data_IF_010080120050
#
_entry.id   IF_010080120050
#
_cell.length_a   1.000
_cell.length_b   1.000
_cell.length_c   1.000
_cell.angle_alpha   90.00
_cell.angle_beta   90.00
_cell.angle_gamma   90.00
#
_symmetry.space_group_name_H-M   'P 1'
#
loop_
_entity.id
_entity.type
_entity.pdbx_description
1 polymer ?
#
# COMPACT_ATOMS: atom_id res chain seq x y z
N UNK A 1 -73.68 17.62 -24.55
CA UNK A 1 -73.83 16.76 -25.66
C UNK A 1 -72.78 17.27 -26.61
N UNK A 2 -71.80 17.55 -26.26
CA UNK A 2 -70.80 16.01 -26.89
C UNK A 2 -70.91 15.65 -27.77
N UNK A 3 -69.71 15.28 -28.89
CA UNK A 3 -68.88 15.02 -28.57
C UNK A 3 -67.81 15.61 -29.91
N UNK A 4 -66.33 15.69 -29.65
CA UNK A 4 -65.09 16.45 -30.87
C UNK A 4 -64.58 15.18 -31.68
N UNK A 5 -64.35 15.30 -32.45
CA UNK A 5 -63.77 14.38 -33.34
C UNK A 5 -62.68 14.06 -33.03
N UNK A 6 -61.78 12.82 -33.03
CA UNK A 6 -60.20 12.51 -32.85
C UNK A 6 -59.98 11.13 -32.82
N UNK A 7 -59.83 11.03 -34.27
CA UNK A 7 -59.59 9.77 -34.92
C UNK A 7 -57.59 9.34 -34.17
N UNK A 8 -58.11 8.27 -32.96
CA UNK A 8 -56.58 8.16 -32.50
C UNK A 8 -56.37 6.66 -33.76
N UNK A 9 -55.16 7.56 -33.98
CA UNK A 9 -54.27 6.73 -35.03
C UNK A 9 -53.51 5.47 -34.08
N UNK A 10 -54.06 4.38 -33.63
CA UNK A 10 -52.76 3.73 -33.25
C UNK A 10 -51.07 4.06 -33.46
N UNK A 11 -50.52 4.79 -32.67
CA UNK A 11 -49.29 4.80 -32.87
C UNK A 11 -48.55 3.09 -32.02
N UNK A 12 -47.80 2.55 -32.41
CA UNK A 12 -46.96 1.56 -31.98
C UNK A 12 -46.56 1.85 -30.30
N UNK A 13 -46.80 1.60 -29.72
CA UNK A 13 -46.36 1.26 -28.41
C UNK A 13 -44.64 1.53 -28.36
N UNK A 14 -44.10 2.57 -28.40
CA UNK A 14 -42.60 2.40 -28.56
C UNK A 14 -42.31 1.33 -27.32
N UNK A 15 -41.99 0.02 -27.40
CA UNK A 15 -40.78 -0.58 -26.63
C UNK A 15 -39.93 -0.22 -26.03
N UNK A 16 -40.02 1.42 -25.40
CA UNK A 16 -38.98 1.34 -24.40
C UNK A 16 -38.44 0.60 -23.92
N UNK A 17 -37.38 -0.10 -24.68
CA UNK A 17 -36.78 -1.04 -23.63
C UNK A 17 -36.28 -0.79 -22.38
N UNK A 18 -37.37 -1.55 -21.21
CA UNK A 18 -36.91 -1.95 -20.25
C UNK A 18 -35.43 -2.92 -20.00
N UNK A 19 -34.76 -1.91 -20.25
CA UNK A 19 -33.43 -2.63 -19.98
C UNK A 19 -33.54 -3.35 -18.78
N UNK A 20 -33.94 -4.26 -18.46
CA UNK A 20 -33.23 -5.04 -16.73
C UNK A 20 -31.75 -4.52 -16.83
N UNK A 21 -31.50 -3.29 -16.44
CA UNK A 21 -30.76 -3.12 -16.04
C UNK A 21 -29.85 -3.86 -14.51
N UNK A 22 -29.26 -5.40 -15.01
CA UNK A 22 -29.04 -6.06 -14.11
C UNK A 22 -27.75 -5.67 -13.31
N UNK A 23 -28.54 -5.30 -12.49
CA UNK A 23 -27.46 -4.26 -11.20
C UNK A 23 -25.95 -4.59 -11.15
N UNK A 24 -25.32 -3.65 -12.34
CA UNK A 24 -23.44 -3.60 -12.37
C UNK A 24 -23.28 -4.41 -11.06
N UNK A 25 -22.55 -5.45 -10.98
CA UNK A 25 -22.15 -6.10 -10.00
C UNK A 25 -20.57 -5.15 -10.33
N UNK A 26 -19.96 -4.99 -9.16
CA UNK A 26 -18.81 -4.15 -8.35
C UNK A 26 -17.74 -5.41 -7.80
N UNK A 27 -17.99 -6.40 -7.75
CA UNK A 27 -17.51 -7.41 -6.86
C UNK A 27 -16.17 -8.00 -7.43
N UNK A 28 -16.22 -8.20 -8.94
CA UNK A 28 -15.61 -7.90 -10.23
C UNK A 28 -14.46 -7.21 -10.15
N UNK A 29 -14.78 -5.38 -10.08
CA UNK A 29 -13.87 -4.80 -10.22
C UNK A 29 -12.95 -4.70 -8.77
N UNK A 30 -13.43 -4.94 -7.67
CA UNK A 30 -12.74 -5.45 -6.66
C UNK A 30 -11.24 -7.05 -6.88
N UNK A 31 -11.87 -7.60 -7.45
CA UNK A 31 -11.17 -8.86 -7.55
C UNK A 31 -9.81 -8.32 -8.63
N UNK A 32 -10.12 -8.00 -9.66
CA UNK A 32 -9.33 -7.33 -10.44
C UNK A 32 -8.71 -6.08 -9.89
N UNK A 33 -8.43 -5.63 -8.61
CA UNK A 33 -7.76 -4.29 -8.16
C UNK A 33 -7.15 -4.98 -7.48
N UNK A 34 -7.48 -5.84 -6.35
CA UNK A 34 -6.56 -6.78 -5.69
C UNK A 34 -6.08 -7.65 -5.94
N UNK A 35 -6.16 -8.23 -7.39
CA UNK A 35 -5.69 -9.26 -7.93
C UNK A 35 -4.26 -8.21 -8.92
N UNK A 36 -4.53 -7.35 -9.22
CA UNK A 36 -3.44 -6.05 -9.98
C UNK A 36 -2.66 -5.52 -8.72
N UNK A 37 -2.65 -5.15 -7.88
CA UNK A 37 -2.06 -4.73 -6.29
C UNK A 37 -1.24 -6.19 -6.33
N UNK A 38 -1.71 -6.74 -5.92
CA UNK A 38 -0.75 -8.27 -5.40
C UNK A 38 0.34 -8.37 -6.52
N UNK A 39 -0.26 -8.61 -7.60
CA UNK A 39 1.23 -8.67 -8.65
C UNK A 39 2.03 -7.67 -8.56
N UNK A 40 1.44 -6.48 -8.42
CA UNK A 40 2.74 -5.02 -8.48
C UNK A 40 3.57 -4.80 -7.63
N UNK A 41 2.93 -5.40 -5.97
CA UNK A 41 3.70 -5.10 -4.82
C UNK A 41 4.22 -6.52 -4.22
N UNK A 42 4.25 -7.66 -4.81
CA UNK A 42 4.81 -8.65 -4.44
C UNK A 42 5.93 -8.07 -5.68
N UNK A 43 6.59 -8.47 -6.59
CA UNK A 43 7.45 -7.59 -7.29
C UNK A 43 8.24 -6.42 -6.75
N UNK A 44 7.59 -4.96 -6.39
CA UNK A 44 8.40 -3.96 -6.03
C UNK A 44 8.83 -4.33 -4.37
N UNK A 45 7.95 -4.70 -3.72
CA UNK A 45 8.43 -5.46 -2.52
C UNK A 45 9.41 -6.17 -2.09
N UNK A 46 9.98 -7.39 -2.76
CA UNK A 46 11.00 -7.96 -3.58
C UNK A 46 12.39 -7.70 -3.52
N UNK A 47 11.53 -6.53 -4.85
CA UNK A 47 12.69 -5.63 -5.24
C UNK A 47 13.07 -4.82 -4.33
N UNK A 48 12.18 -4.16 -3.22
CA UNK A 48 12.91 -2.97 -2.12
C UNK A 48 13.52 -3.60 -1.37
N UNK A 49 13.25 -4.82 -0.60
CA UNK A 49 14.22 -5.46 0.06
C UNK A 49 15.72 -5.80 -0.53
N UNK A 50 16.01 -5.98 -1.76
CA UNK A 50 16.91 -6.38 -2.42
C UNK A 50 17.83 -4.87 -2.66
N UNK A 51 17.28 -4.10 -2.40
CA UNK A 51 17.54 -2.88 -2.97
C UNK A 51 18.86 -2.47 -2.85
N UNK A 52 19.00 -2.13 -1.00
CA UNK A 52 20.73 -1.83 -0.22
C UNK A 52 21.32 -2.91 -0.40
N UNK A 53 21.40 -4.01 -1.14
CA UNK A 53 21.91 -5.15 -0.86
C UNK A 53 22.63 -5.07 -2.29
N UNK A 54 21.46 -4.63 -3.24
CA UNK A 54 21.92 -5.15 -4.76
C UNK A 54 22.91 -3.86 -5.28
N UNK A 55 22.51 -2.60 -4.92
CA UNK A 55 23.28 -1.38 -5.21
C UNK A 55 23.92 -0.79 -3.98
N UNK A 56 24.84 -1.15 -3.83
CA UNK A 56 25.23 -1.07 -3.00
C UNK A 56 26.29 0.44 -3.30
N UNK A 57 26.99 0.51 -4.49
CA UNK A 57 28.35 1.26 -4.98
C UNK A 57 27.49 2.68 -4.71
N UNK A 58 28.16 3.61 -3.57
CA UNK A 58 27.89 4.88 -3.03
C UNK A 58 26.91 5.05 -2.31
N UNK A 59 26.22 3.90 -1.82
CA UNK A 59 24.81 4.06 -0.88
C UNK A 59 23.63 4.24 -1.68
N UNK A 60 23.87 3.75 -3.40
CA UNK A 60 22.85 4.32 -4.21
C UNK A 60 21.47 3.69 -3.45
N UNK A 61 21.31 2.22 -3.42
CA UNK A 61 20.33 1.66 -3.01
C UNK A 61 19.27 2.57 -1.76
N UNK A 62 20.26 2.38 -0.91
CA UNK A 62 19.81 3.50 0.53
C UNK A 62 19.25 4.78 0.03
N UNK A 63 20.34 5.51 -0.84
CA UNK A 63 19.97 6.87 -0.76
C UNK A 63 18.59 7.21 -2.37
N UNK A 64 18.41 5.91 -3.11
CA UNK A 64 17.18 5.97 -3.74
C UNK A 64 15.93 5.41 -3.13
N UNK A 65 16.23 4.59 -1.74
CA UNK A 65 14.74 4.82 -0.90
C UNK A 65 14.52 5.80 0.09
N UNK A 66 15.68 6.20 0.59
CA UNK A 66 15.38 7.54 0.88
C UNK A 66 14.77 8.48 0.34
N UNK A 67 15.53 8.81 -1.01
CA UNK A 67 14.49 10.18 -1.88
C UNK A 67 12.87 9.49 -1.97
N UNK A 68 13.03 8.29 -2.74
CA UNK A 68 11.51 7.83 -2.62
C UNK A 68 10.43 8.25 -1.58
N UNK A 69 10.70 7.83 -0.39
CA UNK A 69 9.84 7.89 0.85
C UNK A 69 10.15 9.59 1.32
N UNK A 70 11.02 10.00 0.68
CA UNK A 70 10.87 11.48 1.20
C UNK A 70 10.27 12.55 0.17
N UNK A 71 9.82 11.58 -1.34
CA UNK A 71 9.13 12.53 -2.20
C UNK A 71 7.89 11.68 -1.79
N UNK A 72 7.42 10.88 -1.47
CA UNK A 72 6.35 10.04 -1.06
C UNK A 72 5.54 11.04 0.07
N UNK A 73 6.48 11.47 0.65
CA UNK A 73 5.70 12.37 2.16
C UNK A 73 5.40 13.91 1.32
N UNK A 74 6.18 14.38 0.39
CA UNK A 74 6.06 15.85 -0.22
C UNK A 74 4.85 15.34 -0.98
N UNK A 75 4.87 14.35 -1.91
CA UNK A 75 3.42 14.31 -2.87
C UNK A 75 2.25 13.80 -2.17
N UNK A 76 1.67 12.75 -1.47
CA UNK A 76 0.78 12.80 -0.31
C UNK A 76 0.04 14.40 -0.18
N UNK A 77 0.19 15.22 0.04
CA UNK A 77 0.12 16.67 0.19
C UNK A 77 -0.94 16.45 -0.98
N UNK A 78 -0.85 16.59 -2.09
CA UNK A 78 -1.46 16.88 -3.30
C UNK A 78 -1.73 15.71 -3.90
N UNK A 79 -1.80 14.57 -3.34
CA UNK A 79 -1.84 13.24 -4.24
C UNK A 79 -3.81 13.34 -4.74
N UNK A 80 -4.71 13.67 -3.77
CA UNK A 80 -6.12 13.53 -3.75
C UNK A 80 -6.28 14.65 -5.15
N UNK A 81 -5.58 15.66 -5.22
CA UNK A 81 -5.97 16.86 -6.03
C UNK A 81 -5.54 15.63 -7.38
N UNK A 82 -4.55 15.54 -7.49
CA UNK A 82 -4.62 14.49 -8.70
C UNK A 82 -5.36 13.38 -9.03
N UNK A 83 -5.83 12.98 -7.75
CA UNK A 83 -6.63 11.71 -8.42
C UNK A 83 -8.00 12.79 -8.47
N UNK A 84 -8.21 13.50 -7.86
CA UNK A 84 -9.52 14.21 -8.79
C UNK A 84 -9.89 14.76 -9.95
N UNK A 85 -8.85 15.06 -10.28
CA UNK A 85 -8.14 15.52 -11.42
C UNK A 85 -8.60 14.85 -12.28
N UNK A 86 -7.80 13.69 -12.76
CA UNK A 86 -7.35 12.40 -13.34
C UNK A 86 -8.66 11.17 -13.76
N UNK A 87 -9.56 11.38 -12.28
CA UNK A 87 -9.91 10.32 -11.67
C UNK A 87 -9.40 9.30 -10.99
N UNK A 88 -10.00 8.09 -10.03
CA UNK A 88 -9.75 6.96 -9.75
C UNK A 88 -8.96 5.93 -10.27
N UNK A 89 -9.57 5.56 -11.75
CA UNK A 89 -8.98 4.67 -12.58
C UNK A 89 -7.62 5.52 -13.11
N UNK A 90 -7.44 6.47 -13.64
CA UNK A 90 -6.57 6.73 -14.00
C UNK A 90 -5.59 7.27 -13.49
N UNK A 91 -5.63 7.69 -12.59
CA UNK A 91 -4.70 7.56 -10.81
C UNK A 91 -3.72 6.48 -10.59
N UNK A 92 -4.71 5.33 -10.48
CA UNK A 92 -4.08 4.13 -10.94
C UNK A 92 -3.24 3.82 -11.68
N UNK A 93 -3.67 3.93 -13.01
CA UNK A 93 -2.72 3.44 -14.16
C UNK A 93 -1.48 4.46 -13.97
N UNK A 94 -1.53 5.66 -13.80
CA UNK A 94 -0.59 6.37 -13.50
C UNK A 94 0.69 6.03 -12.54
N UNK A 95 -0.10 5.68 -11.46
CA UNK A 95 0.60 5.24 -10.19
C UNK A 95 1.37 3.85 -10.73
N UNK A 96 0.75 2.90 -11.39
CA UNK A 96 1.74 1.65 -11.64
C UNK A 96 2.87 2.31 -12.65
N UNK A 97 3.29 2.79 -13.13
CA UNK A 97 3.63 3.26 -13.89
C UNK A 97 5.32 3.36 -13.48
N UNK A 98 5.48 3.75 -12.11
CA UNK A 98 6.35 4.66 -10.99
C UNK A 98 7.07 3.24 -10.60
N UNK A 99 6.21 2.30 -10.37
CA UNK A 99 6.51 0.88 -9.95
C UNK A 99 7.56 0.04 -10.98
N UNK A 100 6.63 -0.04 -11.82
CA UNK A 100 7.82 -0.17 -13.77
C UNK A 100 9.00 0.31 -13.77
N UNK A 101 9.13 1.69 -13.96
CA UNK A 101 9.80 2.49 -14.17
C UNK A 101 11.24 2.04 -12.92
N UNK A 102 10.84 1.96 -12.11
CA UNK A 102 11.75 1.61 -10.70
C UNK A 102 12.43 0.11 -10.71
N UNK A 103 11.52 -0.19 -11.01
CA UNK A 103 12.12 -1.84 -11.07
C UNK A 103 12.97 -1.77 -12.43
N UNK A 104 12.76 -1.42 -13.40
CA UNK A 104 13.35 -1.09 -15.01
C UNK A 104 14.82 -0.17 -14.95
N UNK A 105 14.77 0.44 -13.50
CA UNK A 105 15.86 1.05 -13.47
C UNK A 105 16.91 0.22 -12.75
N UNK A 106 16.65 -0.92 -12.05
CA UNK A 106 17.35 -1.94 -11.44
C UNK A 106 17.72 -2.45 -12.42
N UNK A 107 17.30 -2.79 -13.80
CA UNK A 107 18.24 -3.56 -14.71
C UNK A 107 19.36 -2.54 -14.80
N UNK A 108 19.84 -1.85 -15.18
CA UNK A 108 20.95 -0.52 -15.23
C UNK A 108 21.17 0.28 -14.28
N UNK A 109 21.70 0.07 -13.05
CA UNK A 109 21.77 0.49 -11.73
C UNK A 109 22.62 1.97 -11.96
N UNK A 110 22.07 3.01 -11.88
CA UNK A 110 23.53 4.27 -12.14
C UNK A 110 22.36 5.21 -11.05
N UNK A 111 23.12 6.20 -10.88
CA UNK A 111 22.61 7.94 -10.08
C UNK A 111 21.63 8.10 -11.12
N UNK A 112 22.12 8.18 -12.48
CA UNK A 112 21.22 9.02 -13.40
C UNK A 112 19.73 7.88 -13.66
N UNK A 113 19.80 6.72 -13.37
CA UNK A 113 18.41 6.19 -13.67
C UNK A 113 17.97 5.50 -12.12
N UNK A 114 18.35 5.24 -10.89
CA UNK A 114 17.75 4.98 -9.99
C UNK A 114 16.92 6.58 -9.19
N UNK A 115 17.46 7.33 -9.26
CA UNK A 115 17.23 8.58 -8.30
C UNK A 115 16.18 9.49 -9.01
N UNK A 116 16.06 9.93 -10.52
CA UNK A 116 14.86 10.26 -11.26
C UNK A 116 13.78 8.98 -10.81
N UNK A 117 13.96 7.43 -11.18
CA UNK A 117 13.08 6.95 -11.15
C UNK A 117 12.33 6.62 -9.81
N UNK A 118 13.27 7.25 -8.49
CA UNK A 118 12.64 6.81 -7.20
C UNK A 118 12.27 8.04 -6.38
N UNK A 119 12.07 9.51 -7.35
CA UNK A 119 12.19 10.53 -7.23
C UNK A 119 10.02 10.26 -7.76
N UNK A 120 10.57 9.73 -9.29
CA UNK A 120 8.76 9.51 -10.04
C UNK A 120 8.31 8.67 -8.80
N UNK A 121 9.04 7.09 -8.55
CA UNK A 121 8.16 6.29 -8.11
C UNK A 121 7.37 6.79 -6.40
N UNK A 122 7.97 7.58 -6.10
CA UNK A 122 7.14 8.11 -4.89
C UNK A 122 6.05 9.27 -4.84
N UNK A 123 6.12 10.12 -6.28
CA UNK A 123 5.21 10.79 -6.56
C UNK A 123 3.82 9.79 -6.92
N UNK A 124 3.97 8.58 -7.90
CA UNK A 124 2.98 7.64 -8.32
C UNK A 124 2.64 6.68 -7.46
N UNK A 125 3.63 6.78 -6.10
CA UNK A 125 3.03 5.71 -5.02
C UNK A 125 2.14 6.67 -3.92
N UNK A 126 2.19 7.83 -4.04
CA UNK A 126 1.23 8.74 -3.17
C UNK A 126 -0.05 8.72 -3.97
N UNK A 127 -0.32 8.87 -5.25
CA UNK A 127 -1.22 9.02 -6.15
C UNK A 127 -2.15 7.60 -6.09
N UNK A 128 -1.08 6.16 -6.21
CA UNK A 128 -1.77 4.53 -6.50
C UNK A 128 -2.77 4.93 -5.43
N UNK A 129 -2.66 5.12 -3.73
CA UNK A 129 -2.70 3.99 -2.57
C UNK A 129 -4.19 5.97 -2.12
N UNK A 130 -3.89 6.78 -2.94
CA UNK A 130 -5.34 7.81 -2.99
C UNK A 130 -6.68 7.13 -3.68
N UNK A 131 -5.68 6.98 -4.74
CA UNK A 131 -6.86 6.33 -6.38
C UNK A 131 -7.01 5.44 -5.49
N UNK A 132 -6.73 3.77 -5.21
CA UNK A 132 -6.98 2.86 -4.57
C UNK A 132 -8.22 2.96 -3.45
N UNK A 133 -7.91 3.72 -2.40
CA UNK A 133 -8.69 3.61 -1.15
C UNK A 133 -9.96 4.70 -2.35
N UNK A 134 -9.82 5.56 -2.97
CA UNK A 134 -11.19 6.47 -3.71
C UNK A 134 -11.75 5.09 -4.34
N UNK A 135 -10.77 4.72 -5.91
CA UNK A 135 -11.89 3.41 -5.96
C UNK A 135 -12.80 2.51 -5.26
N UNK A 136 -11.86 2.28 -4.27
CA UNK A 136 -12.67 1.03 -3.77
C UNK A 136 -13.71 1.40 -3.13
N UNK A 137 -13.61 2.56 -2.25
CA UNK A 137 -14.88 3.04 -1.92
C UNK A 137 -15.88 3.80 -2.65
N UNK A 138 -15.68 4.19 -3.74
CA UNK A 138 -17.02 4.59 -4.97
C UNK A 138 -17.18 3.22 -5.10
N UNK A 139 -16.81 2.02 -5.73
CA UNK A 139 -16.83 0.52 -5.97
C UNK A 139 -17.85 -0.05 -4.99
N UNK A 140 -17.65 0.09 -3.70
CA UNK A 140 -18.32 -0.31 -2.26
C UNK A 140 -19.59 0.42 -2.34
N UNK A 141 -19.85 1.63 -2.41
CA UNK A 141 -21.09 2.80 -2.36
C UNK A 141 -21.86 2.79 -3.57
N UNK A 142 -21.28 2.37 -4.75
CA UNK A 142 -21.98 1.43 -6.00
C UNK A 142 -22.61 0.70 -5.69
N UNK A 143 -21.71 -0.45 -4.96
CA UNK A 143 -22.48 -1.82 -5.13
C UNK A 143 -23.95 -2.06 -3.91
N UNK A 144 -23.67 -0.82 -3.05
CA UNK A 144 -24.76 -1.04 -1.97
C UNK A 144 -25.77 -0.11 -2.33
N UNK A 145 -25.55 0.75 -2.95
CA UNK A 145 -26.92 1.45 -3.52
C UNK A 145 -27.91 0.51 -4.79
N UNK A 146 -26.70 -0.08 -5.11
CA UNK A 146 -27.39 -1.18 -6.58
C UNK A 146 -28.26 -2.57 -5.96
N UNK A 147 -27.90 -2.60 -4.63
CA UNK A 147 -28.39 -4.08 -3.79
C UNK A 147 -29.14 -3.47 -2.60
N UNK A 148 -28.87 -1.96 -2.32
CA UNK A 148 -29.97 -1.61 -1.41
C UNK A 148 -28.67 -2.34 0.39
N UNK A 149 -28.14 -2.21 -0.03
CA UNK A 149 -27.12 -2.95 1.55
C UNK A 149 -26.40 -1.88 2.46
N UNK A 150 -26.21 -1.56 3.64
CA UNK A 150 -26.01 -0.87 4.17
C UNK A 150 -24.21 -0.38 3.91
N UNK A 151 -24.18 0.66 3.36
CA UNK A 151 -22.84 1.06 2.85
C UNK A 151 -21.51 0.88 3.45
N UNK A 152 -21.85 0.79 5.14
CA UNK A 152 -20.52 0.31 5.83
C UNK A 152 -20.15 -0.91 6.21
N UNK A 153 -21.08 -1.82 5.58
CA UNK A 153 -21.19 -3.17 5.72
C UNK A 153 -20.05 -3.54 4.07
N UNK A 154 -21.03 -2.65 3.37
CA UNK A 154 -19.99 -3.06 1.97
C UNK A 154 -18.59 -2.76 1.50
N UNK A 155 -18.35 -1.54 2.42
CA UNK A 155 -17.15 -1.27 2.14
C UNK A 155 -16.41 -1.68 2.93
N UNK A 156 -16.98 -2.38 4.14
CA UNK A 156 -15.75 -3.18 5.33
C UNK A 156 -15.83 -4.09 4.51
N UNK A 157 -16.55 -5.29 3.96
CA UNK A 157 -16.26 -6.15 2.92
C UNK A 157 -15.28 -6.17 2.04
N UNK A 158 -15.84 -5.06 1.10
CA UNK A 158 -14.45 -4.95 -0.10
C UNK A 158 -13.17 -4.44 0.95
N UNK A 159 -13.20 -3.65 1.54
CA UNK A 159 -11.60 -3.58 1.65
C UNK A 159 -10.91 -4.67 2.99
N UNK A 160 -11.87 -5.32 3.14
CA UNK A 160 -10.87 -6.64 4.38
C UNK A 160 -10.49 -7.99 2.78
N UNK A 161 -11.49 -7.80 1.76
CA UNK A 161 -10.84 -8.97 0.96
C UNK A 161 -9.87 -8.05 -0.12
N UNK A 162 -10.03 -6.64 -0.11
CA UNK A 162 -8.70 -6.15 -0.86
C UNK A 162 -7.11 -6.54 -0.14
N UNK A 163 -7.25 -5.87 1.17
CA UNK A 163 -6.43 -6.43 2.04
C UNK A 163 -6.05 -7.38 2.73
N UNK A 164 -6.60 -8.37 2.43
CA UNK A 164 -6.82 -10.23 2.88
C UNK A 164 -5.90 -10.32 1.78
N UNK A 165 -6.02 -10.23 0.52
CA UNK A 165 -5.16 -10.92 -0.55
C UNK A 165 -3.96 -9.77 -1.01
N UNK A 166 -3.78 -8.09 -0.58
CA UNK A 166 -3.31 -7.75 -0.36
C UNK A 166 -1.77 -8.12 0.55
N UNK A 167 -2.13 -8.63 2.02
CA UNK A 167 -1.25 -9.11 2.73
C UNK A 167 -0.60 -10.38 2.17
N UNK A 168 -0.60 -11.31 1.16
CA UNK A 168 0.45 -12.42 0.68
C UNK A 168 1.00 -11.61 -0.41
N UNK A 169 1.34 -10.77 -0.48
CA UNK A 169 2.49 -9.74 -1.79
C UNK A 169 4.13 -10.09 -0.97
N UNK A 170 4.39 -9.89 0.25
CA UNK A 170 5.27 -9.88 1.11
C UNK A 170 6.15 -11.47 0.98
N UNK A 171 5.05 -12.39 1.31
CA UNK A 171 5.18 -13.93 1.34
C UNK A 171 5.85 -14.43 -0.18
N UNK A 172 4.93 -14.60 -0.91
CA UNK A 172 4.88 -14.58 -2.12
C UNK A 172 6.43 -14.18 -2.84
N UNK A 173 6.44 -12.82 -3.37
CA UNK A 173 7.38 -11.92 -4.10
C UNK A 173 8.90 -12.23 -3.26
N UNK A 174 8.95 -12.32 -1.88
CA UNK A 174 10.41 -12.84 -1.16
C UNK A 174 10.55 -14.29 -1.56
N UNK A 175 9.51 -15.10 -1.84
CA UNK A 175 9.83 -16.64 -2.21
C UNK A 175 10.04 -16.75 -3.40
N UNK A 176 9.70 -16.09 -4.38
CA UNK A 176 10.44 -15.66 -5.84
C UNK A 176 11.77 -15.44 -6.09
N UNK A 177 12.10 -14.60 -5.84
CA UNK A 177 13.42 -13.70 -4.99
C UNK A 177 14.29 -15.16 -4.59
N UNK A 178 13.89 -15.93 -3.75
CA UNK A 178 14.64 -17.04 -2.99
C UNK A 178 15.24 -17.58 -3.88
N UNK A 179 13.72 -18.15 -4.90
CA UNK A 179 14.12 -19.14 -5.47
C UNK A 179 14.64 -18.86 -6.59
N UNK A 180 14.86 -17.90 -7.06
CA UNK A 180 15.64 -17.57 -8.92
C UNK A 180 17.12 -16.95 -7.80
N UNK A 181 17.48 -16.39 -6.97
CA UNK A 181 18.35 -16.37 -6.68
C UNK A 181 19.47 -17.53 -6.11
N UNK A 182 18.94 -18.76 -5.79
CA UNK A 182 19.32 -20.05 -4.76
C UNK A 182 20.03 -20.61 -5.79
N UNK A 183 19.39 -20.53 -7.54
CA UNK A 183 20.67 -21.69 -8.50
C UNK A 183 21.92 -21.17 -8.30
N UNK A 184 21.90 -19.76 -8.28
CA UNK A 184 23.05 -18.84 -9.12
C UNK A 184 24.10 -18.88 -7.69
N UNK A 185 25.51 -20.28 -7.93
CA UNK A 185 26.27 -20.65 -7.15
C UNK A 185 27.26 -19.50 -7.40
N UNK A 186 27.06 -18.13 -6.84
CA UNK A 186 28.18 -17.17 -7.00
C UNK A 186 27.74 -15.84 -7.94
N UNK A 187 26.81 -15.32 -7.25
CA UNK A 187 27.51 -13.65 -7.21
C UNK A 187 27.41 -12.92 -9.12
N UNK A 188 26.68 -13.88 -9.95
CA UNK A 188 26.44 -13.34 -11.07
C UNK A 188 25.84 -12.23 -11.31
N UNK A 189 25.86 -11.09 -12.79
CA UNK A 189 25.09 -10.32 -12.52
C UNK A 189 23.77 -10.69 -13.08
N UNK A 190 23.97 -11.87 -13.95
CA UNK A 190 23.01 -12.73 -14.57
C UNK A 190 21.80 -13.24 -13.41
N UNK A 191 21.68 -13.41 -12.27
CA UNK A 191 20.28 -13.98 -11.56
C UNK A 191 19.59 -12.88 -11.14
N UNK A 192 20.71 -11.68 -10.71
CA UNK A 192 19.63 -10.23 -10.24
C UNK A 192 19.13 -9.53 -11.55
N UNK A 193 19.87 -9.74 -12.80
CA UNK A 193 19.10 -9.20 -13.95
C UNK A 193 17.93 -10.07 -14.31
N UNK A 194 18.20 -11.60 -14.74
CA UNK A 194 16.88 -12.47 -14.49
C UNK A 194 15.78 -12.31 -13.84
N UNK A 195 16.04 -12.25 -12.41
CA UNK A 195 14.98 -11.52 -11.29
C UNK A 195 14.26 -10.45 -11.30
N UNK A 196 14.94 -8.95 -11.66
CA UNK A 196 14.23 -8.06 -12.03
C UNK A 196 13.44 -8.11 -13.64
N UNK A 197 13.51 -8.83 -14.69
CA UNK A 197 13.03 -9.12 -15.73
C UNK A 197 11.68 -10.07 -15.18
N UNK A 198 12.03 -11.07 -14.39
CA UNK A 198 10.50 -11.72 -13.77
C UNK A 198 9.89 -10.77 -13.64
N UNK A 199 10.48 -9.81 -12.31
CA UNK A 199 9.41 -8.49 -11.62
C UNK A 199 9.06 -7.58 -12.66
N UNK A 200 9.69 -7.13 -13.69
CA UNK A 200 8.75 -6.18 -14.91
C UNK A 200 7.55 -7.00 -15.70
N UNK A 201 7.94 -8.24 -16.05
CA UNK A 201 6.84 -9.01 -16.19
C UNK A 201 5.13 -9.43 -15.33
N UNK A 202 5.75 -9.30 -14.34
CA UNK A 202 4.84 -9.39 -13.35
C UNK A 202 3.80 -8.04 -12.80
N UNK A 203 4.40 -6.93 -13.41
CA UNK A 203 3.91 -5.25 -12.77
C UNK A 203 3.35 -5.18 -14.28
N UNK A 204 3.77 -5.61 -15.33
CA UNK A 204 3.25 -5.30 -16.57
C UNK A 204 2.16 -6.35 -16.76
N UNK A 205 2.20 -7.61 -16.50
CA UNK A 205 0.52 -8.24 -15.79
C UNK A 205 -0.55 -7.57 -15.18
N UNK A 206 0.17 -7.01 -13.93
CA UNK A 206 -0.57 -6.30 -13.18
C UNK A 206 -1.39 -4.98 -13.56
N UNK A 207 -0.37 -4.08 -14.68
CA UNK A 207 -0.63 -3.01 -15.13
C UNK A 207 -1.91 -3.60 -16.33
N UNK A 208 -1.58 -4.24 -16.88
CA UNK A 208 -2.79 -4.95 -17.91
C UNK A 208 -4.21 -5.00 -16.91
N UNK A 209 -4.10 -5.69 -16.35
CA UNK A 209 -5.37 -6.04 -15.19
C UNK A 209 -5.99 -4.65 -14.63
N UNK A 210 -5.24 -3.41 -14.11
CA UNK A 210 -5.55 -2.23 -14.31
C UNK A 210 -5.89 -1.92 -15.42
N UNK A 211 -5.80 -2.02 -16.43
CA UNK A 211 -6.17 -1.46 -17.48
C UNK A 211 -8.04 -1.98 -17.88
N UNK A 212 -8.20 -3.15 -17.16
CA UNK A 212 -9.86 -3.75 -17.17
C UNK A 212 -10.40 -3.21 -16.06
N UNK A 213 -10.24 -2.67 -14.92
CA UNK A 213 -11.31 -1.99 -14.37
C UNK A 213 -11.66 -0.72 -14.68
N UNK A 214 -13.52 -0.87 -14.59
CA UNK A 214 -14.55 0.13 -14.76
C UNK A 214 -13.88 1.39 -14.80
N UNK A 215 -14.10 2.40 -15.96
CA UNK A 215 -13.92 3.63 -16.08
C UNK A 215 -15.08 4.05 -15.32
N UNK A 216 -14.95 4.87 -13.68
CA UNK A 216 -16.56 5.73 -12.88
C UNK A 216 -17.22 6.65 -14.23
N UNK A 217 -18.68 6.30 -14.27
CA UNK A 217 -19.10 7.06 -15.47
C UNK A 217 -19.67 8.43 -13.95
N UNK A 218 -18.44 9.41 -14.80
CA UNK A 218 -18.97 11.11 -13.90
C UNK A 218 -20.20 11.62 -13.72
N UNK A 219 -20.82 10.75 -13.01
CA UNK A 219 -22.19 12.05 -12.85
C UNK A 219 -21.96 12.96 -12.78
N UNK A 220 -22.20 13.37 -14.44
CA UNK A 220 -21.64 15.44 -14.39
C UNK A 220 -22.25 16.07 -13.41
N UNK A 221 -21.28 16.51 -12.85
CA UNK A 221 -20.82 18.01 -11.92
C UNK A 221 -19.49 18.48 -12.29
N UNK A 222 -19.20 18.13 -13.68
CA UNK A 222 -18.10 19.09 -14.06
C UNK A 222 -18.54 20.54 -13.89
N UNK A 223 -18.34 21.06 -12.64
CA UNK A 223 -18.30 22.73 -12.24
C UNK A 223 -17.24 23.06 -12.93
N UNK A 224 -17.33 23.40 -13.57
CA UNK A 224 -16.55 24.65 -15.12
C UNK A 224 -16.51 26.07 -14.18
N UNK A 225 -15.06 26.51 -14.47
CA UNK A 225 -14.91 27.53 -13.48
C UNK A 225 -14.58 27.85 -12.14
N UNK A 226 -13.23 27.46 -11.72
CA UNK A 226 -12.20 28.26 -11.16
C UNK A 226 -11.59 26.91 -10.49
N UNK A 227 -10.55 26.71 -11.89
CA UNK A 227 -9.33 26.08 -11.63
C UNK A 227 -8.47 26.32 -10.42
N UNK A 228 -7.72 28.02 -10.25
CA UNK A 228 -7.15 28.59 -9.59
C UNK A 228 -7.84 28.98 -7.96
N UNK A 229 -9.17 28.95 -8.29
CA UNK A 229 -9.64 28.90 -6.75
C UNK A 229 -9.53 28.01 -5.67
N UNK A 230 -9.67 26.63 -6.58
CA UNK A 230 -9.92 25.67 -6.19
C UNK A 230 -8.08 24.93 -5.21
N UNK A 231 -7.49 25.26 -5.87
CA UNK A 231 -6.13 24.30 -5.74
C UNK A 231 -5.56 25.50 -4.45
N UNK A 232 -5.37 26.95 -4.38
CA UNK A 232 -5.62 27.56 -3.14
C UNK A 232 -6.39 27.42 -2.16
N UNK A 233 -8.03 27.29 -2.66
CA UNK A 233 -8.64 27.01 -1.46
C UNK A 233 -8.08 25.54 -0.74
N UNK A 234 -8.00 24.44 -1.61
CA UNK A 234 -7.20 23.19 -1.44
C UNK A 234 -6.18 23.39 -0.06
N UNK A 235 -5.09 23.81 -0.83
CA UNK A 235 -3.97 24.24 0.15
C UNK A 235 -4.73 24.70 1.59
N UNK A 236 -5.11 25.68 1.76
CA UNK A 236 -5.78 26.39 2.91
C UNK A 236 -6.48 25.37 3.29
N UNK A 237 -7.18 25.04 2.73
CA UNK A 237 -8.29 23.41 4.04
C UNK A 237 -7.03 22.48 4.48
N UNK A 238 -6.46 22.18 3.51
CA UNK A 238 -5.20 21.13 3.87
C UNK A 238 -4.59 21.64 4.89
N UNK A 239 -3.85 23.05 4.93
CA UNK A 239 -3.24 23.54 5.81
C UNK A 239 -4.28 23.76 6.99
N UNK A 240 -5.26 24.04 7.21
CA UNK A 240 -5.93 24.00 8.60
C UNK A 240 -6.53 22.54 8.81
N UNK A 241 -6.46 21.62 7.72
CA UNK A 241 -7.07 20.17 9.04
C UNK A 241 -5.71 19.85 9.35
N UNK A 242 -4.22 19.67 8.89
CA UNK A 242 -3.23 19.90 9.34
C UNK A 242 -2.59 20.28 10.73
N UNK A 243 -3.28 21.73 10.77
CA UNK A 243 -2.86 22.40 12.02
C UNK A 243 -3.98 21.94 12.75
N UNK A 244 -5.29 21.60 12.55
CA UNK A 244 -5.88 20.80 13.50
C UNK A 244 -5.92 19.68 14.42
N UNK A 245 -4.74 18.63 13.23
CA UNK A 245 -4.29 17.42 14.06
C UNK A 245 -3.20 17.68 14.96
N UNK A 246 -2.31 18.71 14.29
CA UNK A 246 -0.99 18.72 14.92
C UNK A 246 -1.43 19.71 16.04
N UNK A 247 -2.68 20.20 16.41
CA UNK A 247 -3.28 20.88 17.62
C UNK A 247 -3.65 19.81 18.70
N UNK A 248 -4.16 18.81 18.45
CA UNK A 248 -4.26 17.80 18.88
C UNK A 248 -3.65 17.25 19.85
N UNK A 249 -3.40 16.98 20.97
CA UNK A 249 -2.51 16.57 22.37
C UNK A 249 -2.57 14.91 21.92
N UNK A 250 -3.85 14.63 21.61
CA UNK A 250 -3.59 13.21 21.43
C UNK A 250 -2.65 12.56 20.00
N UNK A 251 -2.92 13.25 18.96
CA UNK A 251 -2.51 12.88 17.86
C UNK A 251 -1.08 13.46 18.42
N UNK A 252 -0.68 14.53 18.91
CA UNK A 252 0.42 14.80 19.27
C UNK A 252 1.46 13.47 20.29
N UNK A 253 1.02 13.08 21.26
CA UNK A 253 1.29 11.82 21.75
C UNK A 253 1.54 10.42 20.97
N UNK A 254 0.92 10.42 19.07
CA UNK A 254 0.89 8.95 19.05
C UNK A 254 2.16 9.79 17.83
N UNK A 255 2.58 11.06 17.45
CA UNK A 255 3.30 11.12 16.26
C UNK A 255 5.02 10.01 16.63
N UNK A 256 5.39 10.22 17.96
CA UNK A 256 6.54 9.40 17.73
C UNK A 256 6.31 8.16 17.81
N UNK A 257 5.32 7.52 17.82
CA UNK A 257 4.76 5.96 17.63
C UNK A 257 5.11 5.39 16.37
N UNK A 258 4.46 6.47 15.33
CA UNK A 258 4.56 6.41 14.22
C UNK A 258 5.74 6.80 13.28
N UNK A 259 6.55 7.66 14.05
CA UNK A 259 8.01 8.01 13.81
C UNK A 259 8.44 6.75 13.55
N UNK A 260 8.49 6.26 15.16
CA UNK A 260 9.18 4.84 15.75
C UNK A 260 9.04 3.83 14.47
N UNK A 261 7.32 3.29 14.56
CA UNK A 261 7.22 2.33 12.85
C UNK A 261 7.91 2.75 12.14
N UNK A 262 7.36 3.83 11.34
CA UNK A 262 8.22 4.27 10.17
C UNK A 262 10.04 3.98 9.91
N UNK A 263 10.64 4.43 10.97
CA UNK A 263 12.06 4.41 11.43
C UNK A 263 12.64 2.81 11.46
N UNK A 264 11.55 1.88 11.76
CA UNK A 264 11.62 0.26 12.43
C UNK A 264 11.71 -0.27 10.72
N UNK A 265 10.36 -0.16 9.82
CA UNK A 265 10.08 -0.83 8.70
C UNK A 265 11.65 -0.01 8.00
N UNK A 266 12.10 0.89 7.99
CA UNK A 266 13.42 1.79 7.41
C UNK A 266 14.55 0.52 7.29
N UNK A 267 14.62 0.84 9.08
CA UNK A 267 15.65 0.03 9.06
C UNK A 267 15.91 -1.68 8.51
N UNK A 268 14.88 -2.16 8.98
CA UNK A 268 14.25 -3.96 8.15
C UNK A 268 14.66 -3.40 6.95
N UNK A 269 14.02 -3.25 5.68
CA UNK A 269 14.32 -2.79 4.98
C UNK A 269 15.94 -2.47 4.51
N UNK A 270 16.58 -1.52 4.84
CA UNK A 270 17.42 -1.08 4.23
C UNK A 270 18.69 -1.73 5.02
N UNK A 271 18.90 -1.55 6.77
CA UNK A 271 20.20 -2.16 6.90
C UNK A 271 19.82 -3.79 7.63
N UNK A 272 19.03 -3.81 7.97
CA UNK A 272 19.19 -5.17 8.30
C UNK A 272 19.22 -6.64 7.08
N UNK A 273 18.72 -6.20 5.75
CA UNK A 273 19.08 -6.77 4.78
C UNK A 273 20.26 -6.68 4.32
N UNK A 274 20.98 -5.54 4.23
CA UNK A 274 22.32 -5.26 3.96
C UNK A 274 23.74 -5.96 4.65
N UNK A 275 23.20 -5.13 5.86
CA UNK A 275 24.39 -5.61 6.90
C UNK A 275 24.22 -6.42 8.00
N UNK A 276 22.90 -7.47 7.92
CA UNK A 276 22.97 -8.62 8.63
C UNK A 276 22.41 -9.99 8.29
N UNK A 277 21.77 -9.91 7.14
CA UNK A 277 21.67 -10.86 6.46
C UNK A 277 22.00 -11.20 4.91
N UNK A 278 22.75 -10.40 4.12
CA UNK A 278 23.66 -10.93 3.57
C UNK A 278 24.95 -11.21 3.63
N UNK A 279 25.45 -11.11 4.53
CA UNK A 279 26.89 -11.10 4.68
C UNK A 279 26.40 -12.55 6.01
N UNK A 280 25.47 -13.28 6.60
CA UNK A 280 25.41 -14.67 6.81
C UNK A 280 24.55 -15.78 5.97
N UNK A 281 23.66 -15.19 5.30
CA UNK A 281 22.97 -15.53 4.09
C UNK A 281 22.99 -15.43 2.57
N UNK A 282 23.40 -14.39 1.98
CA UNK A 282 24.28 -14.31 1.15
C UNK A 282 23.24 -13.00 0.31
N UNK A 283 23.35 -12.75 -0.70
CA UNK A 283 21.79 -11.73 -1.63
C UNK A 283 20.11 -12.80 -1.74
N UNK A 284 20.56 -14.10 -1.85
CA UNK A 284 19.83 -14.91 -2.12
C UNK A 284 18.99 -15.15 -0.58
N UNK A 285 19.56 -15.29 0.29
CA UNK A 285 19.18 -15.32 1.93
C UNK A 285 18.35 -14.02 2.05
N UNK A 286 18.03 -12.88 1.93
CA UNK A 286 17.38 -11.78 1.76
C UNK A 286 16.04 -12.24 1.71
N UNK A 287 15.44 -12.96 0.65
CA UNK A 287 14.36 -13.26 0.24
C UNK A 287 13.82 -14.10 1.35
N UNK A 288 14.83 -15.39 1.93
CA UNK A 288 14.16 -16.12 2.70
C UNK A 288 14.18 -15.16 3.87
N UNK A 289 14.83 -14.47 4.50
CA UNK A 289 14.59 -13.49 5.65
C UNK A 289 13.33 -12.88 6.01
N UNK A 290 12.95 -12.35 4.93
CA UNK A 290 11.87 -11.30 4.43
C UNK A 290 10.37 -12.02 4.15
N UNK A 291 10.42 -13.17 3.76
CA UNK A 291 9.67 -14.29 3.59
C UNK A 291 9.32 -14.78 5.30
N UNK A 292 10.00 -14.98 6.24
CA UNK A 292 9.95 -15.39 7.38
C UNK A 292 9.18 -13.90 8.74
N UNK A 293 10.08 -12.96 7.68
CA UNK A 293 9.48 -11.44 8.70
C UNK A 293 8.16 -11.07 8.38
N UNK A 294 7.83 -11.26 6.84
CA UNK A 294 6.31 -10.95 6.39
C UNK A 294 5.10 -11.89 6.89
N UNK A 295 5.52 -13.61 7.51
CA UNK A 295 4.93 -14.26 7.55
C UNK A 295 4.51 -14.29 9.52
N UNK A 296 5.94 -13.70 10.06
CA UNK A 296 5.59 -13.39 11.69
C UNK A 296 4.83 -12.23 11.52
N UNK A 297 4.95 -11.30 10.98
CA UNK A 297 4.27 -10.19 10.77
C UNK A 297 2.82 -10.10 10.27
N UNK A 298 2.43 -11.36 9.27
CA UNK A 298 0.85 -11.35 9.17
C UNK A 298 0.09 -11.86 10.21
N UNK A 299 0.91 -13.65 10.84
CA UNK A 299 0.69 -14.11 11.85
C UNK A 299 -0.21 -13.18 13.51
N UNK A 300 1.22 -12.55 13.60
CA UNK A 300 0.82 -11.61 14.80
C UNK A 300 -0.20 -10.51 14.50
N UNK A 301 -0.23 -9.61 13.27
CA UNK A 301 -1.20 -8.97 13.20
C UNK A 301 -2.67 -9.54 12.66
N UNK A 302 -3.15 -10.90 13.00
CA UNK A 302 -4.48 -11.46 12.57
C UNK A 302 -4.23 -11.87 14.40
N UNK A 303 -3.48 -12.07 15.33
CA UNK A 303 -3.65 -12.77 16.41
C UNK A 303 -4.07 -11.13 17.24
N UNK A 304 -3.24 -10.20 17.66
CA UNK A 304 -3.19 -8.93 17.90
C UNK A 304 -4.36 -8.34 17.40
N UNK A 305 -4.87 -8.54 16.34
CA UNK A 305 -6.43 -7.99 15.55
C UNK A 305 -7.26 -8.16 16.75
N UNK A 306 -7.50 -9.83 16.41
CA UNK A 306 -8.31 -10.72 17.38
C UNK A 306 -8.75 -10.53 18.95
N UNK A 307 -7.42 -10.10 19.74
CA UNK A 307 -7.65 -9.75 20.70
C UNK A 307 -7.44 -8.55 21.25
N UNK A 308 -7.79 -7.50 20.25
CA UNK A 308 -7.57 -6.38 20.75
C UNK A 308 -9.40 -6.04 21.24
N UNK A 309 -9.90 -6.06 22.78
CA UNK A 309 -10.87 -5.25 22.85
C UNK A 309 -10.69 -4.26 24.08
N UNK A 310 -9.79 -3.28 23.95
CA UNK A 310 -9.79 -2.01 24.28
C UNK A 310 -8.23 -1.92 24.80
N UNK A 311 -8.50 -0.35 25.18
CA UNK A 311 -7.20 0.35 25.39
C UNK A 311 -6.20 -0.72 26.45
N UNK A 312 -6.27 -0.97 27.60
CA UNK A 312 -5.14 -2.21 28.05
C UNK A 312 -4.88 -3.46 27.51
N UNK A 313 -5.47 -4.05 26.56
CA UNK A 313 -5.42 -4.81 25.37
C UNK A 313 -4.23 -4.56 24.55
N UNK A 314 -4.22 -3.34 23.94
CA UNK A 314 -4.07 -2.27 23.48
C UNK A 314 -2.27 -2.36 23.82
N UNK A 315 -2.33 -1.72 24.64
CA UNK A 315 -1.01 -1.04 25.59
C UNK A 315 -0.20 -2.53 25.91
N UNK A 316 -0.99 -4.02 26.09
CA UNK A 316 -0.09 -4.93 26.34
C UNK A 316 0.12 -5.43 25.54
N UNK A 317 -0.07 -5.56 24.02
CA UNK A 317 -0.06 -6.35 23.15
C UNK A 317 1.15 -5.47 22.44
N UNK A 318 1.02 -4.38 22.33
CA UNK A 318 2.03 -3.07 21.54
C UNK A 318 3.64 -3.52 22.66
N UNK A 319 3.60 -3.54 23.74
CA UNK A 319 4.88 -4.01 25.08
C UNK A 319 5.36 -5.20 24.63
N UNK A 320 4.45 -6.20 23.88
CA UNK A 320 4.72 -7.84 24.04
C UNK A 320 5.75 -7.12 22.77
N UNK A 321 5.35 -6.97 22.07
CA UNK A 321 5.85 -6.63 20.37
C UNK A 321 6.78 -5.71 20.42
N UNK A 322 6.72 -4.54 21.43
CA UNK A 322 8.27 -3.51 21.55
C UNK A 322 9.26 -4.29 22.24
N UNK A 323 9.00 -5.30 23.07
CA UNK A 323 10.20 -6.05 23.91
C UNK A 323 10.97 -6.78 22.87
N UNK A 324 9.89 -7.79 21.52
CA UNK A 324 10.56 -8.79 20.82
C UNK A 324 11.51 -7.70 19.91
N UNK A 325 11.17 -6.70 19.55
CA UNK A 325 12.52 -5.89 18.55
C UNK A 325 13.25 -5.19 19.60
N UNK A 326 13.42 -4.69 21.25
CA UNK A 326 14.23 -4.47 22.16
C UNK A 326 15.10 -5.49 22.38
N UNK A 327 14.49 -6.91 22.15
CA UNK A 327 15.41 -7.67 22.23
C UNK A 327 16.48 -8.02 21.27
N UNK A 328 16.25 -7.41 19.64
CA UNK A 328 16.47 -8.04 18.79
C UNK A 328 17.87 -7.26 18.32
N UNK A 329 17.14 -5.73 18.72
CA UNK A 329 18.10 -4.53 19.12
C UNK A 329 19.19 -4.52 19.64
N UNK A 330 19.09 -5.06 21.12
CA UNK A 330 20.11 -5.60 22.13
C UNK A 330 20.86 -6.69 22.05
N UNK A 331 20.74 -7.39 21.07
CA UNK A 331 21.49 -8.69 20.94
C UNK A 331 22.59 -7.75 19.28
N UNK A 332 21.83 -7.19 18.45
CA UNK A 332 22.73 -6.79 17.62
C UNK A 332 23.84 -5.64 18.15
N UNK A 333 22.98 -5.08 18.96
CA UNK A 333 24.08 -4.03 19.75
C UNK A 333 25.49 -4.42 21.09
N UNK A 334 25.13 -5.65 21.29
CA UNK A 334 26.14 -6.18 22.46
C UNK A 334 26.66 -7.16 21.81
N UNK A 335 26.18 -8.22 21.04
CA UNK A 335 27.14 -9.50 20.79
C UNK A 335 26.52 -10.32 19.56
N UNK A 336 26.34 -9.05 18.43
CA UNK A 336 26.15 -9.78 17.34
C UNK A 336 27.69 -9.98 16.24
N UNK A 337 27.98 -11.45 16.22
CA UNK A 337 29.12 -11.72 15.35
C UNK A 337 28.83 -12.46 13.80
N UNK A 338 28.97 -12.44 13.08
CA UNK A 338 28.76 -13.77 12.36
C UNK A 338 29.51 -15.32 12.24
N UNK A 339 28.42 -15.80 12.62
CA UNK A 339 28.98 -16.69 13.13
C UNK A 339 28.74 -17.80 12.21
N UNK A 340 29.99 -19.03 11.70
CA UNK A 340 29.87 -19.87 10.85
C UNK A 340 28.94 -20.88 11.07
N UNK A 341 28.30 -21.71 10.20
CA UNK A 341 27.76 -22.74 10.18
C UNK A 341 26.29 -22.61 10.62
N UNK A 342 25.37 -23.22 11.45
CA UNK A 342 23.64 -23.63 11.27
C UNK A 342 23.32 -22.57 12.18
N UNK A 343 24.42 -21.89 12.88
CA UNK A 343 23.90 -21.09 13.68
C UNK A 343 23.98 -19.59 13.37
N UNK A 344 24.99 -19.46 12.29
CA UNK A 344 24.80 -18.09 11.54
C UNK A 344 23.57 -17.86 10.08
N UNK A 345 23.38 -19.19 9.55
CA UNK A 345 21.70 -19.35 9.12
C UNK A 345 20.22 -18.89 10.21
N UNK A 346 20.26 -19.58 11.11
CA UNK A 346 19.09 -19.48 12.33
C UNK A 346 19.37 -17.63 12.75
N UNK A 347 20.48 -17.46 12.97
CA UNK A 347 20.32 -16.33 14.17
C UNK A 347 19.63 -14.93 12.88
N UNK A 348 19.99 -14.79 11.64
CA UNK A 348 19.12 -13.53 11.20
C UNK A 348 17.67 -13.95 10.47
N UNK A 349 17.51 -15.49 10.19
CA UNK A 349 15.80 -16.03 10.62
C UNK A 349 15.02 -15.52 11.86
N UNK A 350 15.90 -16.25 12.86
CA UNK A 350 15.29 -15.67 14.12
C UNK A 350 14.69 -14.14 14.48
N UNK A 351 15.83 -13.11 14.00
CA UNK A 351 15.28 -12.17 14.15
C UNK A 351 14.50 -11.43 13.27
N UNK A 352 14.33 -11.91 11.76
CA UNK A 352 13.67 -11.09 11.43
C UNK A 352 12.31 -11.69 11.60
N UNK A 353 12.15 -12.81 12.07
CA UNK A 353 10.79 -13.46 12.68
C UNK A 353 10.47 -12.31 13.73
N UNK A 354 11.36 -12.50 15.18
CA UNK A 354 10.87 -11.05 15.71
C UNK A 354 10.71 -9.81 15.49
N UNK A 355 11.48 -9.43 14.65
CA UNK A 355 11.57 -8.17 14.14
C UNK A 355 9.99 -7.97 13.18
N UNK A 356 9.50 -8.97 12.87
CA UNK A 356 7.98 -9.52 12.56
C UNK A 356 6.98 -9.26 13.35
N UNK A 357 7.10 -10.15 14.23
CA UNK A 357 5.89 -10.12 15.23
C UNK A 357 5.86 -8.26 15.70
N UNK A 358 6.66 -7.48 16.18
CA UNK A 358 7.05 -6.35 17.10
C UNK A 358 5.84 -5.29 15.78
N UNK A 359 6.72 -5.73 14.46
CA UNK A 359 6.33 -4.55 13.42
C UNK A 359 4.52 -4.85 13.08
N UNK A 360 4.43 -6.28 13.10
CA UNK A 360 2.33 -6.67 12.89
C UNK A 360 2.07 -6.51 14.52
N UNK A 361 2.18 -6.45 15.30
CA UNK A 361 1.62 -5.84 16.64
C UNK A 361 1.30 -4.30 16.31
N UNK A 362 2.70 -4.13 15.77
CA UNK A 362 2.75 -2.25 16.14
C UNK A 362 1.41 -1.49 15.61
N UNK A 363 1.92 -1.57 14.03
CA UNK A 363 1.22 -1.28 13.09
C UNK A 363 -0.22 -1.65 13.26
N UNK A 364 -1.05 -3.04 13.63
CA UNK A 364 -2.44 -3.38 13.65
C UNK A 364 -3.24 -2.57 14.94
N UNK A 365 -2.20 -2.13 15.86
CA UNK A 365 -2.62 -2.05 17.47
C UNK A 365 -1.89 -0.24 17.04
N UNK A 366 -1.53 0.58 16.65
CA UNK A 366 -1.96 1.43 15.73
C UNK A 366 -3.09 2.33 15.03
N UNK A 367 -3.58 1.13 14.25
CA UNK A 367 -4.79 1.38 13.61
C UNK A 367 -5.74 1.83 14.18
N UNK A 368 -5.66 0.09 15.25
CA UNK A 368 -7.06 0.35 16.46
C UNK A 368 -6.83 1.34 17.12
N UNK A 369 -5.66 1.92 17.80
CA UNK A 369 -6.11 3.45 18.59
C UNK A 369 -6.30 4.54 18.32
N UNK A 370 -6.16 4.72 16.66
CA UNK A 370 -6.93 5.38 15.68
C UNK A 370 -8.39 5.28 15.37
N UNK A 371 -8.31 4.41 15.32
CA UNK A 371 -9.97 3.86 15.21
C UNK A 371 -11.14 4.36 16.75
N UNK A 372 -10.33 3.86 17.67
CA UNK A 372 -10.78 4.27 19.33
C UNK A 372 -10.37 5.82 19.82
N UNK A 373 -9.38 6.59 19.52
CA UNK A 373 -9.74 7.77 19.75
C UNK A 373 -10.34 8.79 18.45
N UNK A 374 -10.35 8.50 17.45
CA UNK A 374 -10.89 9.37 16.38
C UNK A 374 -12.27 8.89 15.79
N UNK A 375 -13.14 8.12 16.57
CA UNK A 375 -15.03 7.42 15.84
C UNK A 375 -15.38 8.66 16.25
N UNK A 376 -15.31 9.51 17.00
CA UNK A 376 -16.33 11.22 16.86
C UNK A 376 -16.01 12.12 16.37
N UNK A 377 -14.82 12.21 15.79
CA UNK A 377 -14.03 13.61 14.39
C UNK A 377 -14.37 12.80 13.32
N UNK A 378 -13.93 12.12 12.84
CA UNK A 378 -15.02 11.46 11.30
C UNK A 378 -16.05 11.65 10.76
N UNK A 379 -16.69 11.88 11.86
CA UNK A 379 -18.46 12.05 11.36
C UNK A 379 -18.42 13.35 11.36
N UNK A 380 -17.89 14.54 11.67
CA UNK A 380 -17.78 15.76 12.04
C UNK A 380 -16.50 16.63 10.77
N UNK A 381 -15.77 16.12 10.12
CA UNK A 381 -14.73 16.17 9.57
C UNK A 381 -14.36 15.33 8.17
N UNK A 382 -14.78 16.14 7.16
CA UNK A 382 -14.39 15.28 6.00
C UNK A 382 -13.89 13.85 5.83
N UNK A 383 -14.96 12.81 6.34
CA UNK A 383 -13.83 11.37 6.34
C UNK A 383 -13.37 10.94 5.06
N UNK A 384 -13.37 11.48 4.14
CA UNK A 384 -12.60 11.04 2.96
C UNK A 384 -11.09 11.46 3.11
N UNK A 385 -11.05 12.53 3.81
CA UNK A 385 -9.12 13.08 4.25
C UNK A 385 -8.92 12.12 5.27
N UNK A 386 -9.87 12.06 6.69
CA UNK A 386 -8.93 11.65 7.74
C UNK A 386 -8.67 10.54 7.33
N UNK A 387 -9.89 9.23 6.55
CA UNK A 387 -8.95 8.12 6.20
C UNK A 387 -7.94 8.21 5.17
N UNK A 388 -7.60 8.96 4.39
CA UNK A 388 -7.00 8.99 3.62
C UNK A 388 -5.31 9.21 4.31
N UNK A 389 -5.28 9.99 5.48
CA UNK A 389 -4.47 10.37 6.42
C UNK A 389 -4.05 8.98 6.89
N UNK A 390 -4.70 7.98 7.56
CA UNK A 390 -4.83 7.30 8.22
C UNK A 390 -5.04 5.99 7.77
N UNK A 391 -5.20 5.43 6.63
CA UNK A 391 -5.04 4.22 6.14
C UNK A 391 -3.46 3.72 5.52
N UNK A 392 -2.89 4.08 6.12
CA UNK A 392 -1.38 3.08 5.72
C UNK A 392 -1.08 2.23 6.38
#
# INVERSE_FOLDING_TARGET
MESVDSRDEEAPLVADSLQVLTPKNYTRDVHILSCAFLLIFLAYGAAQNLETTVNTEGNLGTISLGILYTSFTCFSLVASLVVRVLGSKNALILGTTGYWLFVAANLFPSWYTMVPASLYLGFAASIIWVGEGTYLTAAALSHASNHKLHEGTVIGSFNGEFWGMFASHQFVGNLITLAVLKDDKGGSTSGTTLLFIVFLGVITLGTILMCFLRKEEDKGEKETADASVNFYSYLVSLSKSITTLLADVRMLLIIPLFAYSGLQQAFVWAEFTKEIVTPALGVSGVGGAMAVYGAFDAICSLAAGRLTTGLPSITFIVSGGAIAQVVVFLWILINYSVTSGVLGTLYPLIMAALLGIGDGVLNTQLSALLGILFKHDTVTANPTLIRQIFVW
#
